data_IF_465851398648
#
_entry.id   IF_465851398648
#
_cell.length_a   1.000
_cell.length_b   1.000
_cell.length_c   1.000
_cell.angle_alpha   90.00
_cell.angle_beta   90.00
_cell.angle_gamma   90.00
#
_symmetry.space_group_name_H-M   'P 1'
#
loop_
_entity.id
_entity.type
_entity.pdbx_description
1 polymer ?
#
# COMPACT_ATOMS: atom_id res chain seq x y z
N UNK A 1 11.81 48.96 68.93
CA UNK A 1 13.25 48.76 69.95
C UNK A 1 14.00 47.96 68.91
N UNK A 2 14.96 48.52 68.50
CA UNK A 2 16.07 48.12 67.93
C UNK A 2 16.67 48.80 66.88
N UNK A 3 18.04 49.62 66.64
CA UNK A 3 18.34 50.25 66.10
C UNK A 3 19.25 50.15 64.79
N UNK A 4 19.30 50.44 63.42
CA UNK A 4 20.19 49.98 62.26
C UNK A 4 21.75 50.80 62.39
N UNK A 5 22.68 49.70 61.99
CA UNK A 5 23.90 49.80 62.19
C UNK A 5 24.19 50.00 60.62
N UNK A 6 24.84 51.58 60.63
CA UNK A 6 25.72 52.08 59.77
C UNK A 6 26.75 51.45 59.36
N UNK A 7 26.90 51.48 58.39
CA UNK A 7 28.41 50.45 57.25
C UNK A 7 29.22 51.64 56.67
N UNK A 8 30.26 51.22 56.81
CA UNK A 8 31.12 52.25 56.11
C UNK A 8 31.60 52.52 54.69
N UNK A 9 31.43 53.42 53.58
CA UNK A 9 31.96 53.18 52.59
C UNK A 9 33.36 53.20 52.32
N UNK A 10 33.47 51.91 51.39
CA UNK A 10 34.79 51.34 50.81
C UNK A 10 35.14 51.97 49.58
N UNK A 11 36.48 52.26 49.66
CA UNK A 11 37.29 52.55 48.78
C UNK A 11 37.25 52.12 46.87
N UNK A 12 36.25 51.68 46.59
CA UNK A 12 36.04 51.44 45.21
C UNK A 12 35.96 52.36 43.82
N UNK A 13 35.32 54.06 44.59
CA UNK A 13 35.11 54.77 43.83
C UNK A 13 36.08 55.59 43.21
N UNK A 14 37.47 55.34 43.65
CA UNK A 14 38.16 56.07 42.77
C UNK A 14 38.99 55.30 41.51
N UNK A 15 38.61 53.84 41.40
CA UNK A 15 39.14 53.27 40.63
C UNK A 15 38.28 52.99 39.29
N UNK A 16 37.03 53.45 39.40
CA UNK A 16 36.09 53.14 38.39
C UNK A 16 36.59 54.79 37.35
N UNK A 17 37.18 55.32 38.21
CA UNK A 17 36.87 56.66 37.23
C UNK A 17 38.34 56.55 36.08
N UNK A 18 39.38 56.29 36.57
CA UNK A 18 40.35 55.74 36.25
C UNK A 18 40.73 54.71 34.89
N UNK A 19 39.79 53.98 34.86
CA UNK A 19 39.40 53.47 33.81
C UNK A 19 38.54 53.79 32.82
N UNK A 20 37.15 54.59 33.15
CA UNK A 20 36.42 55.68 32.15
C UNK A 20 37.59 56.28 31.45
N UNK A 21 38.65 56.65 31.66
CA UNK A 21 39.75 57.85 30.91
C UNK A 21 40.39 56.53 29.88
N UNK A 22 40.42 55.51 29.94
CA UNK A 22 41.46 54.66 29.21
C UNK A 22 40.55 54.34 28.07
N UNK A 23 39.54 54.10 28.55
CA UNK A 23 38.49 53.42 27.16
C UNK A 23 38.28 54.63 26.15
N UNK A 24 38.34 55.73 26.34
CA UNK A 24 37.78 57.28 25.25
C UNK A 24 38.73 57.03 24.60
N UNK A 25 40.76 56.29 24.40
CA UNK A 25 41.34 56.27 23.89
C UNK A 25 41.62 55.55 22.52
N UNK A 26 40.35 54.52 22.33
CA UNK A 26 40.78 53.30 21.31
C UNK A 26 39.51 53.44 20.76
N UNK A 27 38.77 54.71 20.15
CA UNK A 27 37.66 54.71 19.51
C UNK A 27 37.83 55.71 17.86
N UNK A 28 39.32 55.19 17.27
CA UNK A 28 39.24 56.10 15.98
C UNK A 28 39.92 54.63 15.14
N UNK A 29 39.06 53.23 14.91
CA UNK A 29 39.61 52.78 14.32
C UNK A 29 38.61 53.23 13.20
N UNK A 30 38.86 53.26 11.94
CA UNK A 30 38.72 53.51 11.18
C UNK A 30 37.88 52.64 10.58
N UNK A 31 36.30 52.71 9.82
CA UNK A 31 35.11 51.75 9.36
C UNK A 31 36.26 50.79 8.67
N UNK A 32 36.98 49.59 8.46
CA UNK A 32 37.47 48.72 7.68
C UNK A 32 36.41 48.89 6.64
N UNK A 33 36.92 48.95 5.44
CA UNK A 33 36.38 49.67 4.08
C UNK A 33 35.52 48.34 3.83
N UNK A 34 33.95 48.45 3.04
CA UNK A 34 33.30 47.22 2.80
C UNK A 34 34.12 46.16 1.85
N UNK A 35 33.95 45.35 2.07
CA UNK A 35 34.42 44.39 1.35
C UNK A 35 34.52 44.80 -0.17
N UNK A 36 35.27 44.72 -1.40
CA UNK A 36 35.37 45.41 -2.49
C UNK A 36 34.37 44.54 -3.08
N UNK A 37 33.14 44.83 -3.50
CA UNK A 37 32.32 43.89 -4.16
C UNK A 37 33.02 43.44 -5.39
N UNK A 38 32.79 41.94 -5.68
CA UNK A 38 33.50 41.16 -6.32
C UNK A 38 32.95 41.87 -7.81
N UNK A 39 33.36 41.60 -8.87
CA UNK A 39 33.22 42.29 -9.84
C UNK A 39 31.94 41.73 -10.86
N UNK A 40 30.93 41.92 -11.34
CA UNK A 40 29.68 41.53 -11.66
C UNK A 40 30.38 39.97 -12.74
N UNK A 41 29.55 38.79 -12.98
CA UNK A 41 29.80 38.12 -13.74
C UNK A 41 29.60 38.31 -15.22
N UNK A 42 30.67 38.05 -16.20
CA UNK A 42 30.29 38.77 -17.61
C UNK A 42 29.73 37.40 -18.28
N UNK A 43 28.71 37.85 -18.86
CA UNK A 43 28.10 36.82 -20.56
C UNK A 43 29.31 36.74 -21.51
N UNK A 44 29.33 35.79 -21.65
CA UNK A 44 30.13 35.46 -23.55
C UNK A 44 29.69 34.69 -24.32
N UNK A 45 28.89 35.37 -25.04
CA UNK A 45 28.08 34.18 -25.76
C UNK A 45 26.66 33.58 -24.75
N UNK A 46 26.74 32.48 -24.68
CA UNK A 46 25.44 31.95 -23.76
C UNK A 46 25.91 31.15 -22.17
N UNK A 47 27.25 31.66 -22.32
CA UNK A 47 28.04 31.31 -21.08
C UNK A 47 28.16 32.60 -20.30
N UNK A 48 28.07 32.04 -18.93
CA UNK A 48 27.93 33.22 -18.02
C UNK A 48 29.53 33.22 -16.91
N UNK A 49 30.58 33.73 -17.01
CA UNK A 49 31.78 33.80 -16.71
C UNK A 49 31.73 34.37 -14.86
N UNK A 50 32.24 33.99 -13.96
CA UNK A 50 32.30 34.45 -13.08
C UNK A 50 33.64 34.74 -12.96
N UNK A 51 34.43 35.68 -12.33
CA UNK A 51 35.92 35.84 -11.82
C UNK A 51 36.35 34.45 -10.96
N UNK A 52 37.75 34.34 -10.78
CA UNK A 52 37.99 32.94 -9.80
C UNK A 52 37.96 33.49 -8.55
N UNK A 53 37.98 32.58 -7.93
CA UNK A 53 37.27 33.16 -6.30
C UNK A 53 35.98 34.07 -6.33
N UNK A 54 35.24 34.10 -7.35
CA UNK A 54 34.04 34.58 -6.43
C UNK A 54 32.83 34.27 -5.67
N UNK A 55 32.69 35.26 -4.63
CA UNK A 55 31.60 34.47 -3.39
C UNK A 55 30.79 33.63 -4.01
N UNK A 56 29.83 34.17 -4.78
CA UNK A 56 28.94 33.33 -5.50
C UNK A 56 28.96 32.05 -5.35
N UNK A 57 30.22 31.71 -6.26
CA UNK A 57 30.65 30.09 -6.80
C UNK A 57 30.38 29.30 -5.12
N UNK A 58 30.99 29.83 -4.15
CA UNK A 58 30.79 29.07 -2.89
C UNK A 58 28.97 28.66 -2.39
N UNK A 59 28.44 29.33 -3.16
CA UNK A 59 27.18 29.55 -2.09
C UNK A 59 26.42 28.38 -2.93
N UNK A 60 26.70 27.82 -4.15
CA UNK A 60 26.25 26.97 -5.07
C UNK A 60 26.74 25.54 -5.01
N UNK A 61 25.69 24.97 -5.00
CA UNK A 61 25.45 23.39 -5.11
C UNK A 61 25.90 22.70 -6.64
N UNK A 62 26.35 21.90 -6.36
CA UNK A 62 27.06 21.33 -7.71
C UNK A 62 27.04 19.82 -7.68
N UNK A 63 26.18 19.22 -8.44
CA UNK A 63 25.85 17.80 -8.71
C UNK A 63 26.64 17.46 -10.19
N UNK A 64 27.25 16.00 -9.95
CA UNK A 64 27.46 15.58 -11.27
C UNK A 64 26.00 14.19 -11.52
N UNK A 65 26.01 14.80 -13.13
CA UNK A 65 25.00 13.96 -13.49
C UNK A 65 25.75 12.49 -13.74
N UNK A 66 24.63 11.12 -13.38
CA UNK A 66 25.22 10.15 -12.93
C UNK A 66 24.51 9.08 -14.50
N UNK A 67 25.32 8.34 -14.86
CA UNK A 67 24.44 6.97 -16.14
C UNK A 67 23.09 6.45 -15.23
N UNK A 68 21.83 6.81 -16.11
CA UNK A 68 20.60 6.71 -15.47
C UNK A 68 21.05 4.80 -15.97
N UNK A 69 20.62 3.68 -14.84
CA UNK A 69 20.46 2.41 -15.33
C UNK A 69 19.39 2.12 -14.98
N UNK A 70 18.75 2.18 -13.82
CA UNK A 70 17.80 2.06 -13.62
C UNK A 70 17.31 2.95 -12.33
N UNK A 71 15.88 3.85 -12.42
CA UNK A 71 15.37 4.65 -11.49
C UNK A 71 14.52 3.63 -10.21
N UNK A 72 14.85 4.12 -9.02
CA UNK A 72 13.73 3.54 -8.13
C UNK A 72 12.46 4.26 -7.97
N UNK A 73 11.01 3.56 -8.05
CA UNK A 73 10.22 4.60 -7.81
C UNK A 73 9.22 3.54 -6.56
N UNK A 74 8.99 4.68 -5.72
CA UNK A 74 8.23 4.46 -4.41
C UNK A 74 6.88 4.47 -4.82
N UNK A 75 6.06 3.76 -4.39
CA UNK A 75 4.76 3.39 -4.64
C UNK A 75 4.01 3.10 -3.30
N UNK A 76 2.95 3.91 -3.02
CA UNK A 76 1.73 3.23 -1.75
C UNK A 76 1.71 1.90 -2.20
N UNK A 77 1.72 0.90 -1.08
CA UNK A 77 1.50 0.06 -0.92
C UNK A 77 0.39 -0.70 0.45
N UNK A 78 -0.06 -1.81 0.13
CA UNK A 78 -1.41 -1.82 1.54
C UNK A 78 -0.97 -3.15 1.50
N UNK A 79 -0.52 -4.28 2.68
CA UNK A 79 -1.34 -5.61 2.36
C UNK A 79 -2.67 -6.02 2.86
N UNK A 80 -2.54 -7.45 2.13
CA UNK A 80 -4.55 -7.52 2.33
C UNK A 80 -4.01 -8.96 2.43
N UNK A 81 -5.05 -9.97 2.95
CA UNK A 81 -4.99 -11.70 2.96
C UNK A 81 -5.00 -11.71 1.36
N UNK A 82 -4.56 -12.90 1.24
CA UNK A 82 -4.44 -13.71 0.47
C UNK A 82 -5.64 -14.32 0.35
N UNK A 83 -6.79 -14.13 -0.72
CA UNK A 83 -7.69 -14.19 -1.02
C UNK A 83 -7.65 -15.70 -1.52
N UNK A 84 -7.40 -16.22 -2.16
CA UNK A 84 -7.01 -17.75 -2.52
C UNK A 84 -6.81 -18.77 -1.84
N UNK A 85 -6.34 -18.19 -0.44
CA UNK A 85 -5.69 -18.91 1.11
C UNK A 85 -6.98 -18.30 1.98
N UNK A 86 -7.89 -17.84 1.87
CA UNK A 86 -9.15 -16.91 2.87
C UNK A 86 -9.94 -17.71 2.74
N UNK A 87 -10.67 -17.60 3.61
CA UNK A 87 -12.01 -18.48 3.91
C UNK A 87 -12.57 -17.26 5.01
N UNK A 88 -14.17 -16.73 4.49
CA UNK A 88 -14.62 -16.14 5.18
C UNK A 88 -16.44 -16.88 5.52
N UNK A 89 -15.93 -17.17 6.73
CA UNK A 89 -17.51 -18.05 7.50
C UNK A 89 -18.80 -17.05 8.04
N UNK A 90 -19.87 -17.01 6.98
CA UNK A 90 -20.89 -16.96 7.15
C UNK A 90 -22.13 -17.83 7.65
N UNK A 91 -22.99 -17.75 8.34
CA UNK A 91 -24.10 -18.66 9.29
C UNK A 91 -25.00 -19.24 7.63
N UNK A 92 -25.31 -20.10 7.22
CA UNK A 92 -25.99 -21.13 6.72
C UNK A 92 -27.57 -21.02 6.93
N UNK A 93 -27.42 -20.89 8.42
CA UNK A 93 -28.84 -20.81 8.93
C UNK A 93 -29.00 -20.09 9.98
N UNK A 94 -30.23 -19.47 10.58
CA UNK A 94 -30.86 -18.93 11.62
C UNK A 94 -30.50 -20.01 12.82
N UNK A 95 -29.99 -19.26 13.61
CA UNK A 95 -29.35 -20.08 15.29
C UNK A 95 -29.02 -19.22 15.87
N UNK A 96 -28.88 -19.65 17.32
CA UNK A 96 -28.35 -19.02 18.21
C UNK A 96 -26.92 -19.78 18.65
N UNK A 97 -25.52 -18.92 18.98
CA UNK A 97 -24.33 -19.54 19.29
C UNK A 97 -24.76 -20.18 20.78
N UNK A 98 -24.61 -21.47 20.76
CA UNK A 98 -24.43 -22.78 21.48
C UNK A 98 -22.61 -22.83 22.29
N UNK A 99 -21.25 -22.74 21.57
CA UNK A 99 -20.58 -22.91 21.70
C UNK A 99 -19.73 -22.08 20.77
N UNK A 100 -18.63 -21.51 21.42
CA UNK A 100 -17.56 -21.44 20.82
C UNK A 100 -15.85 -22.18 20.77
N UNK A 101 -15.44 -22.72 19.85
CA UNK A 101 -14.31 -23.51 20.14
C UNK A 101 -13.01 -23.38 19.61
N UNK A 102 -13.09 -21.99 18.80
CA UNK A 102 -11.81 -21.49 18.23
C UNK A 102 -11.58 -20.31 18.47
N UNK A 103 -10.55 -19.70 19.06
CA UNK A 103 -10.22 -18.14 18.98
C UNK A 103 -9.22 -17.66 17.97
N UNK A 104 -8.98 -16.13 18.06
CA UNK A 104 -8.38 -15.64 17.22
C UNK A 104 -6.75 -16.24 17.95
N UNK A 105 -5.80 -16.57 16.45
CA UNK A 105 -4.81 -16.84 16.43
C UNK A 105 -4.42 -18.40 16.89
N UNK A 106 -5.17 -19.31 16.41
CA UNK A 106 -5.60 -20.82 16.36
C UNK A 106 -5.76 -21.54 14.85
N UNK A 107 -4.31 -22.56 15.08
CA UNK A 107 -4.25 -22.88 13.70
C UNK A 107 -5.70 -24.05 13.86
N UNK A 108 -5.94 -24.44 12.35
CA UNK A 108 -7.28 -25.27 12.45
C UNK A 108 -7.09 -25.98 10.85
N UNK A 109 -7.56 -26.93 10.84
CA UNK A 109 -7.57 -27.93 10.03
C UNK A 109 -9.06 -28.12 8.98
N UNK A 110 -9.36 -28.38 8.00
CA UNK A 110 -10.17 -28.99 7.10
C UNK A 110 -11.34 -29.83 8.38
N UNK A 111 -12.65 -29.62 8.58
CA UNK A 111 -13.48 -29.97 9.20
C UNK A 111 -12.92 -29.65 10.86
N UNK A 112 -12.50 -28.71 11.46
CA UNK A 112 -12.13 -28.60 12.82
C UNK A 112 -13.58 -27.67 12.88
N UNK A 113 -13.76 -27.96 14.00
CA UNK A 113 -14.88 -27.09 14.50
C UNK A 113 -15.09 -25.89 15.28
N UNK A 114 -15.27 -24.85 14.41
CA UNK A 114 -15.28 -23.29 14.97
C UNK A 114 -16.05 -23.05 16.08
N UNK A 115 -17.39 -22.99 15.93
CA UNK A 115 -18.25 -22.94 16.78
C UNK A 115 -19.64 -23.97 16.67
N UNK A 116 -20.70 -23.91 17.61
CA UNK A 116 -22.10 -24.74 17.34
C UNK A 116 -23.02 -23.58 17.70
N UNK A 117 -23.96 -23.64 16.95
CA UNK A 117 -25.39 -22.77 16.67
C UNK A 117 -26.44 -24.18 16.96
N UNK A 118 -27.51 -23.77 17.69
CA UNK A 118 -28.55 -24.50 18.07
C UNK A 118 -29.67 -23.64 17.14
N UNK A 119 -29.80 -24.58 16.19
CA UNK A 119 -30.63 -24.11 14.91
C UNK A 119 -31.69 -25.08 14.98
N UNK A 120 -33.25 -24.30 15.37
CA UNK A 120 -34.74 -24.90 14.94
C UNK A 120 -34.34 -25.64 13.45
N UNK A 121 -34.29 -24.68 12.36
CA UNK A 121 -34.12 -24.87 11.05
C UNK A 121 -33.35 -25.85 10.39
N UNK A 122 -32.69 -26.09 11.14
CA UNK A 122 -31.73 -27.49 10.78
C UNK A 122 -31.92 -28.69 11.29
N UNK A 123 -32.87 -28.41 12.59
CA UNK A 123 -33.39 -29.50 13.50
C UNK A 123 -34.09 -30.09 12.71
N UNK A 124 -35.57 -28.85 12.04
CA UNK A 124 -36.45 -29.38 10.95
C UNK A 124 -35.72 -30.30 9.86
N UNK A 125 -34.68 -29.66 9.24
CA UNK A 125 -33.87 -30.27 7.53
C UNK A 125 -33.60 -31.51 8.22
N UNK A 126 -33.15 -31.87 9.28
CA UNK A 126 -32.53 -33.34 9.61
C UNK A 126 -33.69 -34.04 9.91
N UNK A 127 -35.04 -33.58 10.62
CA UNK A 127 -36.18 -34.59 10.62
C UNK A 127 -36.66 -34.67 9.21
N UNK A 128 -37.14 -34.12 8.60
CA UNK A 128 -37.48 -33.69 7.17
C UNK A 128 -36.28 -35.17 6.68
N UNK A 129 -35.16 -34.96 6.42
CA UNK A 129 -34.91 -36.34 5.77
C UNK A 129 -34.63 -37.95 6.51
N UNK A 130 -34.62 -37.41 7.70
CA UNK A 130 -35.03 -39.30 8.72
C UNK A 130 -36.26 -39.44 8.28
N UNK A 131 -37.58 -38.80 7.96
CA UNK A 131 -38.66 -39.22 7.81
C UNK A 131 -38.62 -39.61 6.06
N UNK A 132 -37.79 -38.88 5.25
CA UNK A 132 -37.75 -39.44 3.93
C UNK A 132 -37.08 -40.71 3.89
N UNK A 133 -35.87 -40.49 4.41
CA UNK A 133 -35.63 -42.06 4.51
C UNK A 133 -36.39 -43.69 5.36
N UNK A 134 -37.06 -42.80 6.12
CA UNK A 134 -38.13 -43.85 6.67
C UNK A 134 -39.01 -44.19 5.71
N UNK A 135 -39.48 -43.54 5.15
CA UNK A 135 -40.81 -43.68 3.87
C UNK A 135 -39.97 -44.07 2.78
N UNK A 136 -38.62 -44.24 2.34
CA UNK A 136 -37.72 -44.70 1.37
C UNK A 136 -37.87 -46.22 1.31
N UNK A 137 -37.83 -46.42 3.13
CA UNK A 137 -37.37 -47.92 3.34
C UNK A 137 -38.73 -48.81 3.29
N UNK A 138 -39.50 -48.18 3.80
CA UNK A 138 -40.93 -48.78 3.66
C UNK A 138 -41.57 -49.05 2.55
N UNK A 139 -41.48 -47.86 1.52
CA UNK A 139 -41.64 -48.23 -0.39
C UNK A 139 -40.78 -49.06 -1.00
N UNK A 140 -39.37 -49.28 -0.60
CA UNK A 140 -38.23 -50.12 -0.95
C UNK A 140 -38.98 -51.56 -0.64
N UNK A 141 -39.34 -51.96 0.35
CA UNK A 141 -39.35 -53.33 1.55
C UNK A 141 -40.82 -53.58 0.92
N UNK A 142 -42.02 -52.48 0.35
CA UNK A 142 -43.42 -52.92 -0.17
C UNK A 142 -43.15 -53.46 -1.58
N UNK A 143 -42.06 -52.64 -2.23
CA UNK A 143 -41.52 -53.05 -4.02
C UNK A 143 -40.97 -54.28 -3.99
N UNK A 144 -39.91 -54.84 -3.10
CA UNK A 144 -39.37 -56.08 -2.75
C UNK A 144 -40.66 -56.92 -2.69
N UNK A 145 -41.46 -56.91 -1.77
CA UNK A 145 -42.99 -57.41 -1.58
C UNK A 145 -43.28 -57.76 -3.08
N UNK A 146 -43.91 -56.97 -3.53
CA UNK A 146 -44.91 -56.97 -4.65
C UNK A 146 -44.02 -57.75 -6.00
N UNK A 147 -42.78 -57.45 -5.85
CA UNK A 147 -41.76 -58.13 -7.17
C UNK A 147 -41.92 -59.80 -6.79
N UNK A 148 -41.60 -60.35 -5.49
CA UNK A 148 -41.89 -61.67 -5.50
C UNK A 148 -42.89 -62.21 -5.22
N UNK A 149 -43.99 -61.63 -5.41
CA UNK A 149 -45.67 -61.95 -5.29
C UNK A 149 -45.82 -61.88 -6.93
N UNK A 150 -45.12 -61.16 -7.58
CA UNK A 150 -45.35 -61.13 -9.28
C UNK A 150 -44.73 -62.28 -9.47
N UNK A 151 -43.42 -62.68 -9.52
CA UNK A 151 -42.39 -63.53 -9.44
C UNK A 151 -43.34 -65.46 -9.48
N UNK A 152 -44.24 -65.08 -8.30
CA UNK A 152 -45.10 -66.33 -8.13
C UNK A 152 -46.47 -66.26 -8.54
N UNK A 153 -46.76 -65.08 -9.43
CA UNK A 153 -48.07 -65.13 -9.80
C UNK A 153 -49.37 -64.73 -9.63
N UNK A 154 -48.94 -64.37 -8.60
CA UNK A 154 -50.03 -64.02 -7.08
C UNK A 154 -50.79 -62.29 -7.28
N UNK A 155 -49.66 -61.40 -7.66
CA UNK A 155 -50.08 -60.01 -7.97
C UNK A 155 -50.04 -59.75 -10.05
N UNK A 156 -50.65 -58.34 -9.75
CA UNK A 156 -51.24 -58.10 -11.11
C UNK A 156 -49.49 -57.21 -11.86
N UNK A 157 -49.38 -57.06 -12.54
CA UNK A 157 -48.15 -56.09 -13.19
C UNK A 157 -48.59 -54.96 -12.96
N UNK A 158 -49.98 -53.92 -13.22
CA UNK A 158 -50.32 -52.57 -12.37
C UNK A 158 -49.90 -52.96 -10.58
N UNK A 159 -50.08 -53.78 -10.10
CA UNK A 159 -49.26 -53.57 -8.30
C UNK A 159 -47.93 -53.28 -8.51
N UNK A 160 -47.09 -53.83 -9.36
CA UNK A 160 -45.65 -54.09 -9.56
C UNK A 160 -45.13 -52.75 -9.97
N UNK A 161 -45.76 -52.18 -10.78
CA UNK A 161 -45.72 -50.96 -11.46
C UNK A 161 -46.13 -49.87 -10.40
N UNK A 162 -47.00 -49.89 -9.63
CA UNK A 162 -47.32 -48.60 -8.70
C UNK A 162 -46.06 -48.64 -7.78
N UNK A 163 -45.77 -50.13 -7.09
CA UNK A 163 -44.79 -50.29 -6.61
C UNK A 163 -43.48 -49.64 -6.40
N UNK A 164 -43.18 -49.76 -8.00
CA UNK A 164 -42.18 -49.06 -8.58
C UNK A 164 -42.10 -47.61 -8.69
N UNK A 165 -43.08 -47.09 -9.01
CA UNK A 165 -43.51 -45.63 -8.75
C UNK A 165 -43.15 -44.90 -7.50
N UNK A 166 -44.25 -45.73 -6.96
CA UNK A 166 -43.82 -45.35 -5.26
C UNK A 166 -42.44 -45.26 -4.78
N UNK A 167 -41.79 -46.53 -4.80
CA UNK A 167 -40.19 -46.41 -4.57
C UNK A 167 -39.28 -45.74 -5.06
N UNK A 168 -39.47 -45.37 -6.32
CA UNK A 168 -38.66 -44.13 -7.02
C UNK A 168 -39.62 -42.97 -6.50
N UNK A 169 -40.23 -42.11 -6.03
CA UNK A 169 -40.89 -41.51 -5.51
C UNK A 169 -40.50 -41.00 -4.20
N UNK A 170 -40.40 -42.26 -3.84
CA UNK A 170 -39.44 -42.09 -1.86
C UNK A 170 -38.07 -41.86 -1.99
N UNK A 171 -37.31 -42.57 -3.22
CA UNK A 171 -35.99 -41.99 -3.07
C UNK A 171 -35.93 -40.86 -3.66
N UNK A 172 -36.31 -40.09 -4.66
CA UNK A 172 -36.27 -38.70 -5.22
C UNK A 172 -36.44 -37.97 -3.89
N UNK A 173 -37.53 -37.73 -3.03
CA UNK A 173 -37.66 -37.34 -1.56
C UNK A 173 -36.39 -37.37 -0.78
N UNK A 174 -35.89 -38.63 -0.37
CA UNK A 174 -34.44 -38.57 0.42
C UNK A 174 -33.29 -38.15 -0.83
N UNK A 175 -33.19 -37.84 -1.40
CA UNK A 175 -32.59 -36.83 -2.56
C UNK A 175 -32.52 -35.45 -2.34
N UNK A 176 -33.88 -35.33 -2.11
CA UNK A 176 -34.15 -33.83 -2.06
C UNK A 176 -33.97 -33.21 -0.71
N UNK A 177 -34.07 -33.90 0.24
CA UNK A 177 -34.15 -33.70 2.05
C UNK A 177 -32.52 -34.10 1.99
N UNK A 178 -32.15 -34.88 1.97
CA UNK A 178 -30.10 -34.93 1.59
C UNK A 178 -29.95 -33.81 1.34
N UNK A 179 -29.98 -33.57 -0.28
CA UNK A 179 -28.95 -32.71 -0.74
C UNK A 179 -29.81 -30.98 0.22
N UNK A 180 -30.44 -30.77 0.76
CA UNK A 180 -30.66 -29.31 1.83
C UNK A 180 -29.88 -29.94 2.76
N UNK A 181 -29.49 -30.61 3.76
CA UNK A 181 -28.98 -30.70 4.62
C UNK A 181 -27.75 -30.92 4.59
N UNK A 182 -27.10 -31.35 3.32
CA UNK A 182 -25.83 -31.14 2.76
C UNK A 182 -25.47 -29.73 2.94
N UNK A 183 -26.14 -29.17 1.83
CA UNK A 183 -25.65 -27.78 1.92
C UNK A 183 -25.05 -27.07 2.86
N UNK A 184 -25.09 -27.21 4.15
CA UNK A 184 -25.25 -26.86 5.50
C UNK A 184 -23.71 -27.37 6.20
N UNK A 185 -23.01 -28.14 5.49
CA UNK A 185 -21.89 -29.08 5.84
C UNK A 185 -22.31 -30.57 6.03
N UNK A 186 -21.08 -31.72 6.45
CA UNK A 186 -21.15 -32.50 6.88
C UNK A 186 -21.57 -32.75 8.06
N UNK A 187 -22.85 -32.96 8.31
CA UNK A 187 -23.63 -33.54 9.74
C UNK A 187 -22.74 -34.63 9.94
N UNK A 188 -21.97 -34.50 11.40
CA UNK A 188 -21.46 -35.49 11.43
C UNK A 188 -22.81 -36.70 12.23
N UNK A 189 -22.81 -37.47 11.52
CA UNK A 189 -23.73 -38.33 11.77
C UNK A 189 -23.55 -38.82 13.72
N UNK A 190 -23.98 -38.16 14.28
CA UNK A 190 -24.42 -38.57 15.66
C UNK A 190 -25.48 -39.66 15.45
N UNK A 191 -26.13 -39.89 15.40
CA UNK A 191 -27.44 -40.84 14.91
C UNK A 191 -28.61 -40.32 16.16
N UNK A 192 -29.05 -39.31 15.61
CA UNK A 192 -30.49 -38.30 16.01
C UNK A 192 -30.54 -37.11 15.27
N UNK A 193 -32.01 -36.86 15.10
CA UNK A 193 -32.01 -35.41 15.12
C UNK A 193 -31.82 -34.71 15.87
N UNK A 194 -30.81 -33.73 15.91
CA UNK A 194 -30.55 -32.51 16.84
C UNK A 194 -30.61 -31.21 16.34
N UNK A 195 -30.21 -29.87 16.86
CA UNK A 195 -30.38 -28.58 16.43
C UNK A 195 -29.05 -28.19 16.71
N UNK A 196 -27.69 -28.86 16.72
CA UNK A 196 -26.84 -28.52 17.12
C UNK A 196 -25.89 -28.20 15.40
N UNK A 197 -25.79 -27.20 14.42
CA UNK A 197 -25.34 -26.95 13.76
C UNK A 197 -23.99 -26.67 13.88
N UNK A 198 -22.91 -27.51 13.45
CA UNK A 198 -21.27 -27.18 13.52
C UNK A 198 -21.36 -26.07 12.17
N UNK A 199 -20.30 -25.39 12.97
CA UNK A 199 -19.60 -24.42 11.79
C UNK A 199 -18.37 -24.89 12.06
N UNK A 200 -17.73 -25.51 10.68
CA UNK A 200 -16.30 -25.49 10.59
C UNK A 200 -15.59 -24.97 9.59
N UNK A 201 -14.63 -25.34 9.80
CA UNK A 201 -13.14 -24.64 8.72
C UNK A 201 -13.12 -25.37 7.93
N UNK A 202 -13.12 -24.79 6.21
CA UNK A 202 -13.08 -25.72 5.36
C UNK A 202 -11.50 -25.79 4.47
N UNK A 203 -10.86 -24.59 5.02
CA UNK A 203 -9.32 -24.33 4.63
C UNK A 203 -8.28 -24.97 5.89
N UNK A 204 -7.05 -25.15 5.68
CA UNK A 204 -6.00 -25.09 6.49
C UNK A 204 -5.69 -23.42 6.87
N UNK A 205 -5.34 -23.60 8.23
CA UNK A 205 -5.02 -22.25 8.30
C UNK A 205 -4.78 -21.69 9.56
N UNK A 206 -5.39 -20.48 9.75
CA UNK A 206 -5.17 -19.74 11.28
C UNK A 206 -6.95 -18.97 11.04
N UNK A 207 -6.95 -18.92 12.50
CA UNK A 207 -8.49 -18.38 12.95
C UNK A 207 -7.86 -16.78 12.93
N UNK A 208 -8.14 -16.01 11.68
CA UNK A 208 -7.60 -14.13 11.97
C UNK A 208 -8.37 -13.54 12.54
N UNK A 209 -9.90 -13.55 12.16
CA UNK A 209 -11.01 -13.16 12.90
C UNK A 209 -11.91 -13.82 13.37
N UNK A 210 -12.73 -13.52 15.06
CA UNK A 210 -14.52 -13.95 15.25
C UNK A 210 -15.19 -13.44 15.62
N UNK A 211 -16.15 -12.93 15.21
CA UNK A 211 -17.37 -11.97 15.00
C UNK A 211 -18.24 -12.49 15.25
N UNK A 212 -18.46 -12.99 16.76
CA UNK A 212 -19.74 -14.49 17.37
C UNK A 212 -19.40 -14.16 18.45
N UNK A 213 -19.99 -14.13 19.58
CA UNK A 213 -20.51 -14.24 21.05
C UNK A 213 -21.07 -15.17 21.63
N UNK A 214 -20.89 -16.07 22.68
CA UNK A 214 -21.75 -17.43 23.49
C UNK A 214 -23.63 -16.16 23.47
N UNK A 215 -24.32 -16.80 22.53
CA UNK A 215 -25.63 -16.77 22.79
C UNK A 215 -26.44 -15.42 21.82
N UNK A 216 -25.31 -15.42 21.23
CA UNK A 216 -25.66 -14.10 20.14
C UNK A 216 -26.56 -15.47 19.14
N UNK A 217 -27.71 -14.47 18.45
CA UNK A 217 -28.19 -14.83 17.45
C UNK A 217 -27.60 -14.87 16.03
N UNK A 218 -27.70 -15.11 15.26
CA UNK A 218 -27.04 -15.39 14.02
C UNK A 218 -28.09 -15.82 12.96
N UNK A 219 -27.94 -14.68 11.44
CA UNK A 219 -29.20 -15.22 10.70
C UNK A 219 -28.50 -14.98 8.90
N UNK A 220 -28.84 -15.74 8.10
CA UNK A 220 -27.67 -15.92 6.94
C UNK A 220 -28.57 -14.43 5.86
N UNK A 221 -29.66 -13.78 6.66
CA UNK A 221 -30.25 -12.69 5.83
C UNK A 221 -29.11 -11.57 6.37
N UNK A 222 -28.34 -11.52 7.43
CA UNK A 222 -27.44 -10.59 7.56
C UNK A 222 -25.50 -10.86 7.10
N UNK A 223 -26.05 -11.75 6.49
CA UNK A 223 -24.71 -12.06 5.23
C UNK A 223 -24.69 -11.40 4.12
N UNK A 224 -23.83 -10.71 3.83
CA UNK A 224 -23.92 -9.82 2.82
C UNK A 224 -22.43 -8.23 2.65
N UNK A 225 -23.02 -7.03 1.77
CA UNK A 225 -21.59 -6.38 2.02
C UNK A 225 -21.72 -5.61 3.40
N UNK A 226 -20.39 -5.49 4.05
CA UNK A 226 -20.77 -4.46 5.34
C UNK A 226 -21.36 -5.67 6.65
N UNK A 227 -21.39 -7.05 5.77
CA UNK A 227 -21.59 -7.65 7.74
C UNK A 227 -20.46 -8.10 7.90
N UNK A 228 -19.66 -8.29 8.81
CA UNK A 228 -18.70 -9.47 9.25
C UNK A 228 -19.17 -10.54 9.12
N UNK A 229 -18.21 -11.59 8.70
CA UNK A 229 -18.09 -12.89 8.94
C UNK A 229 -18.10 -13.22 10.21
N UNK A 230 -18.58 -14.41 10.64
CA UNK A 230 -18.39 -15.33 12.13
C UNK A 230 -17.11 -15.55 12.12
N UNK A 231 -16.03 -16.35 11.37
CA UNK A 231 -14.93 -16.37 11.30
C UNK A 231 -14.33 -15.59 9.98
N UNK A 232 -12.96 -15.35 10.18
CA UNK A 232 -12.09 -15.51 8.45
C UNK A 232 -10.72 -16.68 9.37
N UNK A 233 -10.64 -17.17 8.08
CA UNK A 233 -9.85 -18.15 8.31
C UNK A 233 -8.44 -18.15 7.46
N UNK A 234 -7.22 -17.96 7.27
CA UNK A 234 -6.59 -17.69 6.31
C UNK A 234 -5.07 -18.56 6.63
N UNK A 235 -4.43 -18.72 5.67
CA UNK A 235 -3.06 -18.70 5.74
C UNK A 235 -1.93 -17.78 5.77
N UNK A 236 -1.77 -17.35 6.83
CA UNK A 236 -0.79 -16.03 6.68
C UNK A 236 0.85 -16.28 6.49
N UNK A 237 1.11 -17.04 5.96
CA UNK A 237 1.99 -17.47 5.80
C UNK A 237 2.72 -16.63 4.21
N UNK A 238 1.70 -16.53 3.12
CA UNK A 238 1.64 -15.41 2.21
C UNK A 238 0.45 -14.48 2.46
N UNK A 239 0.98 -13.73 1.85
CA UNK A 239 0.04 -12.14 1.69
C UNK A 239 -0.22 -11.98 0.54
N UNK A 240 -1.28 -11.00 -0.10
CA UNK A 240 -0.85 -10.34 -0.92
C UNK A 240 -0.66 -8.79 -0.73
N UNK A 241 -0.23 -8.13 -1.75
CA UNK A 241 -0.13 -6.61 -1.53
C UNK A 241 -0.48 -6.17 -2.76
N UNK A 242 -1.50 -5.07 -2.57
CA UNK A 242 -2.21 -3.86 -3.33
C UNK A 242 -1.32 -2.49 -3.50
N UNK A 243 -0.67 -2.51 -4.58
CA UNK A 243 -0.08 -1.47 -5.08
C UNK A 243 -0.80 -0.15 -5.72
N UNK A 244 -0.78 0.97 -5.25
CA UNK A 244 -1.64 1.99 -5.98
C UNK A 244 -0.76 2.65 -6.78
N UNK A 245 -0.34 1.88 -8.32
CA UNK A 245 0.30 2.38 -9.13
C UNK A 245 -0.46 3.73 -10.31
N UNK A 246 0.32 4.59 -10.48
CA UNK A 246 -0.03 5.33 -11.71
C UNK A 246 0.61 4.96 -13.12
N UNK A 247 -1.16 5.32 -13.51
CA UNK A 247 -0.72 5.18 -14.99
C UNK A 247 0.60 4.72 -15.94
N UNK A 248 1.42 6.31 -15.28
CA UNK A 248 2.71 6.23 -16.17
C UNK A 248 4.06 4.84 -15.59
N UNK A 249 3.68 4.48 -14.51
CA UNK A 249 4.21 2.92 -13.89
C UNK A 249 3.88 1.65 -14.51
N UNK A 250 2.76 1.70 -15.17
CA UNK A 250 1.96 0.48 -15.81
C UNK A 250 2.90 -0.61 -16.54
N UNK A 251 3.91 0.33 -17.29
CA UNK A 251 4.70 -0.52 -18.24
C UNK A 251 5.83 -1.13 -17.41
N UNK A 252 6.24 -0.87 -16.28
CA UNK A 252 6.76 -1.21 -15.32
C UNK A 252 6.58 -2.54 -14.36
N UNK A 253 5.37 -1.90 -14.03
CA UNK A 253 4.37 -3.70 -13.10
C UNK A 253 3.44 -4.06 -13.66
N UNK A 254 4.48 -5.37 -14.69
CA UNK A 254 3.95 -6.46 -15.25
C UNK A 254 3.44 -7.39 -14.30
N UNK A 255 2.88 -8.28 -15.00
CA UNK A 255 3.07 -9.69 -14.31
C UNK A 255 4.70 -10.49 -14.02
N UNK A 256 5.07 -10.74 -12.73
CA UNK A 256 6.67 -10.89 -12.89
C UNK A 256 7.42 -10.43 -12.08
N UNK A 257 7.16 -8.97 -12.92
CA UNK A 257 8.04 -7.66 -11.64
C UNK A 257 8.06 -8.17 -10.48
N UNK A 258 9.38 -8.11 -10.04
CA UNK A 258 9.96 -7.59 -8.15
C UNK A 258 10.24 -6.01 -8.01
N UNK A 259 9.42 -6.40 -6.55
CA UNK A 259 8.75 -5.30 -5.84
C UNK A 259 10.15 -5.44 -4.71
N UNK A 260 10.46 -4.14 -3.73
CA UNK A 260 11.01 -4.49 -2.81
C UNK A 260 9.84 -3.87 -1.72
N UNK A 261 9.41 -4.57 -0.23
CA UNK A 261 8.59 -3.63 0.29
C UNK A 261 9.39 -3.32 1.68
N UNK A 262 9.19 -1.36 1.41
CA UNK A 262 9.43 -1.20 2.92
C UNK A 262 8.42 -0.74 4.02
N UNK A 263 8.75 -1.11 4.91
CA UNK A 263 7.34 -1.27 5.95
C UNK A 263 7.95 -0.22 7.31
N UNK A 264 7.34 0.74 7.52
CA UNK A 264 8.03 1.74 8.46
C UNK A 264 8.02 0.75 9.66
N UNK A 265 7.21 0.46 10.09
CA UNK A 265 7.01 -0.31 11.75
C UNK A 265 8.05 -1.74 11.72
N UNK A 266 8.86 -2.11 10.54
CA UNK A 266 9.82 -2.85 10.59
C UNK A 266 11.02 -2.75 9.65
N UNK A 267 11.98 -1.39 10.48
CA UNK A 267 13.22 -0.90 9.69
C UNK A 267 13.73 -1.73 9.69
N UNK A 268 14.51 -1.94 8.62
CA UNK A 268 15.79 -2.29 7.87
C UNK A 268 15.19 -3.85 7.89
N UNK A 269 14.54 -4.76 7.71
CA UNK A 269 13.78 -5.96 7.04
C UNK A 269 13.29 -5.45 5.55
N UNK A 270 14.05 -6.25 4.78
CA UNK A 270 13.68 -6.42 3.05
C UNK A 270 12.74 -7.42 2.94
N UNK A 271 11.24 -6.89 1.85
CA UNK A 271 10.64 -7.91 1.90
C UNK A 271 10.74 -8.60 0.42
N UNK A 272 10.61 -8.99 -0.24
CA UNK A 272 10.51 -9.16 -1.86
C UNK A 272 9.13 -9.94 -2.11
N UNK A 273 8.52 -8.99 -2.98
CA UNK A 273 7.81 -9.38 -3.84
C UNK A 273 7.70 -9.95 -5.20
N UNK A 274 6.48 -10.15 -5.65
CA UNK A 274 6.41 -10.14 -7.15
C UNK A 274 4.80 -9.66 -7.12
N UNK A 275 5.00 -8.79 -8.60
CA UNK A 275 3.71 -8.58 -9.32
C UNK A 275 3.08 -9.49 -9.81
N UNK A 276 1.40 -10.67 -9.71
CA UNK A 276 0.78 -11.10 -10.12
C UNK A 276 -0.32 -10.74 -10.89
N UNK A 277 -0.50 -9.37 -10.66
CA UNK A 277 -2.04 -9.06 -11.76
C UNK A 277 -2.36 -7.26 -11.77
N UNK A 278 -1.93 -6.42 -12.80
CA UNK A 278 -2.21 -5.29 -12.88
C UNK A 278 -4.08 -5.44 -13.27
N UNK A 279 -5.17 -4.03 -12.90
CA UNK A 279 -6.06 -4.14 -12.70
C UNK A 279 -5.78 -3.42 -14.16
N UNK A 280 -7.21 -3.55 -14.92
CA UNK A 280 -6.93 -2.72 -16.73
C UNK A 280 -8.26 -1.72 -16.24
N UNK A 281 -8.10 -1.15 -15.46
CA UNK A 281 -9.31 0.26 -14.84
C UNK A 281 -8.68 1.02 -13.38
N UNK A 282 -8.40 2.11 -13.93
CA UNK A 282 -8.10 3.04 -13.46
C UNK A 282 -9.11 3.48 -12.28
N UNK A 283 -8.92 3.65 -10.94
CA UNK A 283 -9.70 3.74 -9.89
C UNK A 283 -9.83 5.76 -9.78
N UNK A 284 -11.29 6.50 -10.36
CA UNK A 284 -11.41 7.63 -11.07
C UNK A 284 -11.05 9.09 -9.42
N UNK A 285 -11.41 8.04 -8.71
CA UNK A 285 -11.20 8.50 -7.18
C UNK A 285 -9.42 9.06 -6.69
N UNK A 286 -8.84 8.30 -7.33
CA UNK A 286 -7.65 8.51 -6.81
C UNK A 286 -6.65 8.15 -7.94
N UNK A 287 -6.86 8.12 -8.86
CA UNK A 287 -6.57 7.89 -10.13
C UNK A 287 -5.29 7.00 -10.65
N UNK A 288 -5.47 5.82 -9.47
CA UNK A 288 -4.08 4.87 -9.48
C UNK A 288 -4.95 3.45 -10.40
N UNK A 289 -3.89 2.69 -10.62
CA UNK A 289 -4.12 1.34 -10.96
C UNK A 289 -3.73 0.33 -9.81
N UNK A 290 -4.96 -0.15 -9.68
CA UNK A 290 -4.56 -1.39 -8.42
C UNK A 290 -3.67 -2.58 -9.09
N UNK A 291 -2.57 -2.51 -9.05
CA UNK A 291 -1.47 -3.74 -8.75
C UNK A 291 -1.85 -4.49 -7.59
N UNK A 292 -1.90 -6.01 -8.50
CA UNK A 292 -1.63 -7.28 -7.20
C UNK A 292 -0.46 -8.02 -7.12
N UNK A 293 0.27 -7.86 -5.88
CA UNK A 293 1.34 -8.73 -5.88
C UNK A 293 1.55 -10.07 -4.75
N UNK A 294 2.14 -10.48 -4.70
CA UNK A 294 2.23 -11.88 -3.56
C UNK A 294 4.22 -11.48 -2.91
N UNK A 295 3.59 -11.80 -1.76
CA UNK A 295 4.98 -12.00 -0.58
C UNK A 295 4.63 -12.81 0.31
N UNK A 296 5.97 -13.62 0.72
CA UNK A 296 6.00 -14.31 1.10
C UNK A 296 6.60 -14.01 3.24
N UNK A 297 5.92 -14.68 3.65
CA UNK A 297 5.94 -14.19 5.42
C UNK A 297 5.58 -15.20 6.15
N UNK A 298 6.93 -16.49 6.39
CA UNK A 298 6.62 -17.33 6.59
C UNK A 298 6.85 -16.99 8.15
N UNK A 299 7.63 -15.89 8.52
CA UNK A 299 7.83 -15.87 9.79
C UNK A 299 6.79 -15.37 10.42
N UNK A 300 5.63 -14.65 9.43
CA UNK A 300 4.49 -13.82 10.05
C UNK A 300 4.85 -12.82 10.71
N UNK A 301 5.78 -11.52 10.22
CA UNK A 301 5.87 -10.78 10.64
C UNK A 301 4.66 -9.72 10.07
N UNK A 302 4.92 -10.03 8.65
CA UNK A 302 3.53 -8.95 8.37
C UNK A 302 2.26 -9.40 8.02
N UNK A 303 1.14 -8.19 8.42
CA UNK A 303 0.19 -8.17 9.31
C UNK A 303 -0.63 -7.60 7.79
N UNK A 304 -2.12 -8.19 7.42
CA UNK A 304 -2.94 -7.47 6.66
C UNK A 304 -3.51 -5.89 7.63
N UNK A 305 -3.33 -5.58 6.57
CA UNK A 305 -3.92 -3.83 6.94
C UNK A 305 -2.54 -3.16 6.78
N UNK A 306 -1.70 -3.60 6.94
CA UNK A 306 -0.47 -3.25 7.24
C UNK A 306 0.04 -2.28 5.93
N UNK A 307 0.17 -1.16 6.13
CA UNK A 307 0.93 0.44 5.26
C UNK A 307 2.77 -0.37 4.57
N UNK A 308 3.06 0.03 3.37
CA UNK A 308 3.99 -0.23 3.13
C UNK A 308 4.77 0.61 2.25
N UNK A 309 5.56 1.00 1.47
CA UNK A 309 5.87 1.39 0.73
C UNK A 309 6.51 0.18 -0.87
N UNK A 310 5.91 0.17 -1.59
CA UNK A 310 6.40 -0.55 -2.79
C UNK A 310 7.60 -0.10 -3.82
N UNK A 311 8.68 -1.00 -3.47
CA UNK A 311 9.67 -0.06 -4.58
C UNK A 311 10.29 -0.92 -5.56
N UNK A 312 10.18 -0.30 -6.70
CA UNK A 312 9.94 -0.63 -7.94
C UNK A 312 11.53 -0.25 -8.88
N UNK A 313 11.93 -1.19 -9.51
CA UNK A 313 13.27 -0.62 -10.72
C UNK A 313 12.62 -0.30 -11.84
N UNK A 314 12.46 1.15 -12.27
CA UNK A 314 11.89 1.50 -13.64
C UNK A 314 12.63 1.41 -14.30
N UNK A 315 12.91 0.64 -15.57
CA UNK A 315 14.26 0.83 -16.85
C UNK A 315 13.95 2.17 -17.49
N UNK A 316 14.66 3.04 -17.18
CA UNK A 316 14.22 4.34 -18.03
C UNK A 316 15.18 4.66 -19.70
N UNK A 317 15.81 3.68 -20.18
CA UNK A 317 16.72 3.98 -21.12
C UNK A 317 17.67 4.24 -20.80
N UNK A 318 18.34 4.53 -21.96
CA UNK A 318 19.84 5.63 -21.85
C UNK A 318 19.51 7.18 -21.65
N UNK A 319 20.33 7.83 -20.44
CA UNK A 319 20.15 9.06 -20.21
C UNK A 319 20.84 9.33 -18.90
N UNK A 320 21.18 10.35 -18.38
CA UNK A 320 21.48 10.68 -16.59
C UNK A 320 20.75 11.25 -15.77
N UNK A 321 20.91 10.66 -14.75
CA UNK A 321 20.10 11.18 -13.27
C UNK A 321 20.74 12.20 -13.16
N UNK A 322 19.75 13.47 -12.64
CA UNK A 322 20.19 14.50 -11.63
C UNK A 322 18.99 14.58 -11.12
N UNK A 323 18.98 15.57 -9.53
CA UNK A 323 18.16 15.98 -9.00
C UNK A 323 17.21 16.85 -9.63
N UNK A 324 15.43 16.68 -9.08
CA UNK A 324 15.00 17.40 -9.62
C UNK A 324 14.92 18.96 -9.87
N UNK A 325 15.36 19.40 -8.40
CA UNK A 325 15.76 20.57 -8.26
C UNK A 325 16.81 21.32 -8.96
N UNK A 326 17.53 20.87 -9.72
CA UNK A 326 18.49 21.18 -10.73
C UNK A 326 17.37 21.36 -12.24
N UNK A 327 16.55 21.20 -12.20
CA UNK A 327 15.43 21.35 -13.60
C UNK A 327 15.09 22.41 -13.25
N UNK A 328 14.88 23.89 -14.06
CA UNK A 328 13.92 24.66 -14.33
C UNK A 328 13.31 25.02 -15.76
N UNK A 329 12.05 25.48 -15.31
CA UNK A 329 11.24 25.78 -16.54
C UNK A 329 11.50 27.34 -17.01
N UNK A 330 12.26 27.42 -17.87
CA UNK A 330 12.25 28.69 -18.85
C UNK A 330 11.44 28.96 -19.91
N UNK A 331 10.16 29.28 -19.48
CA UNK A 331 9.13 29.37 -20.56
C UNK A 331 8.41 27.86 -20.59
N UNK A 332 7.92 27.65 -21.60
CA UNK A 332 7.67 26.02 -21.85
C UNK A 332 8.65 24.74 -22.14
N UNK A 333 10.08 25.25 -21.73
CA UNK A 333 11.06 24.37 -21.81
C UNK A 333 12.08 24.21 -20.46
N UNK A 334 12.46 22.75 -20.50
CA UNK A 334 13.26 22.15 -19.56
C UNK A 334 14.73 22.47 -19.50
N UNK A 335 15.10 23.03 -18.60
CA UNK A 335 16.44 23.84 -18.98
C UNK A 335 17.07 23.46 -17.43
N UNK A 336 18.51 23.20 -17.47
CA UNK A 336 19.58 23.33 -16.40
C UNK A 336 20.90 24.26 -16.89
N UNK A 337 21.34 24.31 -15.37
CA UNK A 337 22.77 25.08 -15.61
C UNK A 337 23.65 24.15 -15.25
N UNK A 338 24.39 24.03 -16.02
CA UNK A 338 25.59 23.20 -16.12
C UNK A 338 27.00 23.86 -15.94
N UNK A 339 27.92 23.13 -15.24
CA UNK A 339 29.43 24.09 -15.43
C UNK A 339 29.81 23.33 -16.27
N UNK A 340 30.22 23.99 -17.16
CA UNK A 340 31.33 23.49 -18.50
C UNK A 340 32.85 23.66 -18.03
N UNK A 341 33.04 25.11 -17.32
CA UNK A 341 34.35 24.60 -16.54
C UNK A 341 34.31 25.13 -15.07
N UNK A 342 35.44 25.29 -14.54
CA UNK A 342 35.43 25.81 -12.94
C UNK A 342 34.71 27.59 -13.13
N UNK A 343 34.05 28.21 -12.52
CA UNK A 343 33.58 29.48 -12.64
C UNK A 343 32.79 29.49 -13.76
N UNK A 344 32.37 28.46 -14.80
CA UNK A 344 31.60 29.00 -15.97
C UNK A 344 30.48 28.26 -16.14
N UNK A 345 29.25 28.88 -16.35
CA UNK A 345 28.38 28.11 -16.65
C UNK A 345 27.28 28.49 -18.05
N UNK A 346 26.38 27.60 -17.93
CA UNK A 346 25.41 27.77 -19.52
C UNK A 346 24.16 27.07 -19.07
N UNK A 347 22.92 27.70 -19.55
CA UNK A 347 21.76 27.21 -19.77
C UNK A 347 21.47 26.58 -20.63
N UNK A 348 21.40 25.35 -20.45
CA UNK A 348 21.15 24.19 -21.69
C UNK A 348 19.74 23.79 -21.56
N UNK A 349 19.21 23.46 -22.72
CA UNK A 349 18.15 22.88 -22.63
C UNK A 349 17.85 21.65 -22.83
N UNK A 350 17.06 20.96 -22.16
CA UNK A 350 17.12 18.99 -22.05
C UNK A 350 16.03 18.83 -21.76
N UNK A 351 15.74 17.51 -22.43
CA UNK A 351 14.56 16.68 -22.53
C UNK A 351 14.85 15.58 -21.35
N UNK A 352 13.19 15.67 -21.18
CA UNK A 352 12.89 14.85 -19.58
C UNK A 352 12.69 13.47 -20.28
N UNK A 353 13.21 12.27 -19.70
CA UNK A 353 12.23 10.83 -20.04
C UNK A 353 11.91 10.78 -19.23
N UNK A 354 11.78 11.23 -17.77
CA UNK A 354 11.24 10.75 -16.29
C UNK A 354 11.22 12.49 -15.65
N UNK A 355 10.05 12.86 -14.43
CA UNK A 355 10.29 14.02 -13.69
C UNK A 355 9.46 13.24 -12.08
N UNK A 356 10.74 12.90 -11.45
CA UNK A 356 10.24 12.28 -9.97
C UNK A 356 10.31 13.68 -9.11
N UNK A 357 9.83 13.32 -7.28
CA UNK A 357 9.73 14.53 -6.40
C UNK A 357 11.82 14.68 -6.34
N UNK A 358 11.97 13.90 -6.35
CA UNK A 358 13.96 14.12 -5.72
C UNK A 358 14.89 13.94 -7.26
N UNK A 359 14.57 13.02 -8.22
CA UNK A 359 15.63 12.70 -9.29
C UNK A 359 14.38 12.64 -11.10
N UNK A 360 15.47 13.08 -11.33
CA UNK A 360 14.92 13.47 -12.73
C UNK A 360 15.68 12.74 -13.66
N UNK A 361 15.25 12.32 -15.31
CA UNK A 361 16.34 11.49 -16.27
C UNK A 361 16.09 12.47 -16.98
N UNK A 362 16.97 12.78 -17.36
CA UNK A 362 17.73 13.79 -18.69
C UNK A 362 18.04 12.96 -20.07
N UNK A 363 17.51 12.29 -20.43
CA UNK A 363 17.69 11.83 -22.17
C UNK A 363 18.37 12.28 -22.92
N UNK A 364 18.35 13.84 -23.09
CA UNK A 364 19.04 14.59 -23.82
C UNK A 364 19.49 16.01 -23.55
N UNK A 365 20.63 16.61 -23.85
CA UNK A 365 21.55 17.73 -23.26
C UNK A 365 22.13 17.63 -22.29
N UNK A 366 22.32 16.90 -21.15
CA UNK A 366 23.58 16.60 -20.22
C UNK A 366 24.06 15.13 -20.31
N UNK A 367 25.25 15.89 -20.28
CA UNK A 367 26.03 13.83 -20.22
C UNK A 367 26.89 13.35 -19.43
N UNK A 368 26.95 12.08 -18.84
CA UNK A 368 27.29 11.50 -17.37
C UNK A 368 28.59 12.19 -17.47
N UNK A 369 28.71 12.71 -15.94
CA UNK A 369 30.14 12.94 -15.53
C UNK A 369 29.85 14.86 -15.32
N UNK A 370 28.75 15.42 -15.79
CA UNK A 370 28.75 16.42 -16.17
C UNK A 370 28.27 17.41 -15.20
N UNK A 371 28.41 18.48 -14.10
CA UNK A 371 28.25 19.22 -13.45
C UNK A 371 27.13 19.81 -13.60
N UNK A 372 26.36 19.74 -13.30
CA UNK A 372 24.68 20.54 -12.60
C UNK A 372 24.28 21.08 -11.51
N UNK A 373 23.81 22.50 -11.87
CA UNK A 373 24.19 23.36 -10.64
C UNK A 373 22.47 22.57 -9.46
N UNK A 374 22.50 22.45 -8.53
CA UNK A 374 21.62 21.47 -7.91
C UNK A 374 20.81 22.80 -6.65
N UNK A 375 21.64 23.69 -5.93
CA UNK A 375 21.13 24.48 -4.94
C UNK A 375 21.62 26.09 -5.62
N UNK A 376 20.69 26.74 -4.65
CA UNK A 376 20.46 28.12 -5.43
C UNK A 376 20.83 28.51 -7.03
N UNK A 377 19.88 27.81 -7.73
CA UNK A 377 19.89 27.68 -9.31
C UNK A 377 19.27 29.47 -9.65
N UNK A 378 18.09 29.55 -8.74
CA UNK A 378 17.98 31.09 -9.03
C UNK A 378 18.52 31.93 -8.77
N UNK A 379 19.96 31.81 -8.20
CA UNK A 379 20.93 33.24 -7.67
C UNK A 379 21.60 33.46 -9.22
N UNK A 380 21.88 32.17 -9.66
CA UNK A 380 22.58 32.05 -11.01
C UNK A 380 21.34 32.31 -11.84
N UNK A 381 20.54 31.97 -12.42
CA UNK A 381 19.73 32.54 -13.43
C UNK A 381 19.28 33.92 -12.98
N UNK A 382 19.07 34.81 -12.14
CA UNK A 382 19.30 35.94 -12.10
C UNK A 382 20.36 37.00 -13.02
N UNK A 383 21.91 36.45 -12.24
CA UNK A 383 22.82 36.70 -12.69
C UNK A 383 22.98 36.80 -13.98
N UNK A 384 22.60 35.64 -14.99
CA UNK A 384 22.23 35.51 -15.93
C UNK A 384 20.92 36.47 -16.59
N UNK A 385 20.25 36.90 -16.54
CA UNK A 385 19.19 37.55 -16.46
C UNK A 385 19.90 39.16 -16.14
N UNK A 386 20.54 39.51 -15.69
CA UNK A 386 21.31 41.19 -15.28
C UNK A 386 22.36 41.08 -16.70
N UNK A 387 23.11 40.11 -16.77
CA UNK A 387 24.17 39.99 -17.68
C UNK A 387 23.70 40.12 -19.42
N UNK A 388 22.62 39.79 -19.65
CA UNK A 388 21.79 39.57 -20.70
C UNK A 388 21.46 40.67 -20.78
N UNK A 389 20.65 41.40 -19.79
CA UNK A 389 20.05 42.86 -20.15
C UNK A 389 21.25 43.82 -20.40
N UNK A 390 22.73 43.93 -19.68
CA UNK A 390 23.71 44.68 -19.86
C UNK A 390 24.10 44.53 -20.93
N UNK A 391 24.16 43.19 -21.80
CA UNK A 391 24.82 43.26 -23.16
C UNK A 391 23.71 43.90 -24.68
N UNK A 392 22.46 44.02 -23.60
CA UNK A 392 21.69 44.54 -25.13
C UNK A 392 21.87 46.44 -24.92
N UNK A 393 22.89 47.22 -25.97
CA UNK A 393 22.90 48.27 -25.81
C UNK A 393 20.83 48.84 -26.03
N UNK A 394 20.70 49.58 -24.93
CA UNK A 394 19.88 50.74 -24.60
C UNK A 394 19.12 50.95 -26.14
N UNK A 395 17.79 50.34 -26.40
CA UNK A 395 17.03 50.73 -27.39
C UNK A 395 17.08 52.12 -27.13
N UNK A 396 17.11 53.04 -28.23
CA UNK A 396 17.32 55.03 -28.08
C UNK A 396 15.65 55.22 -28.61
N UNK A 397 15.08 55.10 -27.51
CA UNK A 397 13.73 55.96 -27.22
C UNK A 397 13.83 57.45 -28.13
N UNK A 398 13.55 57.03 -29.44
CA UNK A 398 13.32 58.30 -30.28
C UNK A 398 12.01 58.61 -29.94
N UNK A 399 12.02 59.97 -29.27
CA UNK A 399 10.95 60.85 -29.30
C UNK A 399 10.50 61.21 -30.56
N UNK A 400 9.04 60.81 -31.13
CA UNK A 400 9.05 61.78 -32.24
C UNK A 400 8.19 63.03 -31.90
N UNK A 401 8.61 63.94 -32.80
CA UNK A 401 7.86 65.07 -32.45
C UNK A 401 6.27 65.43 -32.51
#
# INVERSE_FOLDING_TARGET
MQHPAVKPLSASTLRASLLISLLALAGCQEPAEPPAKAPPPILQGEQLRFAPNHPQLALLGLVSATPAQALSVDLPARMVWNEEHTQRIYPAFAGRVSAIQADVGQAVNPGSLLAQLASPDFGMAQADTAKARADARLSGNSLQRQRELFDAGIVARKDLDQAEADAARSLAEVQRADARTRMYGSAHETGGVNQALAISAGIKGVVVERNLNPGQEVRPDQSGVGVPPLFVVTDPTTLWVQIDARESEIGTLRPGASFELIIPTLPGQKFEGRVTAAADYIDPSTRTIKVRGVVANPARLLKAEMLATARIQRNIGPGVVIPSRAVSLLGAKNTVLVQVQAGVFEVREVQLSYQGPHESVVSHGVEAGEQVVSDNMLLLAREFRNAKNDAQPAATVQAKP
#
